data_IF_258782070896
#
_entry.id   IF_258782070896
#
_cell.length_a   1.000
_cell.length_b   1.000
_cell.length_c   1.000
_cell.angle_alpha   90.00
_cell.angle_beta   90.00
_cell.angle_gamma   90.00
#
_symmetry.space_group_name_H-M   'P 1'
#
loop_
_entity.id
_entity.type
_entity.pdbx_description
1 polymer ?
#
# COMPACT_ATOMS: atom_id res chain seq x y z
N UNK A 1 6.42 9.71 -0.50
CA UNK A 1 5.10 10.40 -1.81
C UNK A 1 4.02 10.85 -1.10
N UNK A 2 3.53 12.21 -1.35
CA UNK A 2 1.87 11.99 -0.52
C UNK A 2 0.60 11.66 -1.43
N UNK A 3 -0.03 11.47 -0.21
CA UNK A 3 -1.48 10.62 -1.08
C UNK A 3 -2.64 11.34 -1.64
N UNK A 4 -2.78 11.32 -2.49
CA UNK A 4 -3.56 12.11 -3.57
C UNK A 4 -4.65 11.77 -3.94
N UNK A 5 -6.32 11.99 -3.29
CA UNK A 5 -7.56 11.44 -3.35
C UNK A 5 -7.46 11.69 -5.44
N UNK A 6 -7.38 12.49 -5.86
CA UNK A 6 -7.37 13.03 -7.23
C UNK A 6 -7.07 12.00 -8.10
N UNK A 7 -5.69 12.01 -8.09
CA UNK A 7 -4.73 10.78 -8.58
C UNK A 7 -5.72 9.39 -8.24
N UNK A 8 -6.02 8.96 -7.56
CA UNK A 8 -6.69 7.55 -7.03
C UNK A 8 -7.64 7.52 -7.82
N UNK A 9 -8.18 8.45 -8.07
CA UNK A 9 -9.87 8.55 -8.62
C UNK A 9 -9.63 8.68 -10.23
N UNK A 10 -8.48 9.35 -10.47
CA UNK A 10 -8.06 9.15 -12.05
C UNK A 10 -8.14 7.67 -12.47
N UNK A 11 -7.06 7.13 -12.01
CA UNK A 11 -6.77 5.65 -11.87
C UNK A 11 -7.93 4.77 -12.45
N UNK A 12 -8.35 4.66 -10.85
CA UNK A 12 -9.87 3.94 -11.11
C UNK A 12 -10.63 4.33 -11.88
N UNK A 13 -10.87 5.37 -12.57
CA UNK A 13 -11.76 5.37 -13.88
C UNK A 13 -10.76 5.09 -15.05
N UNK A 14 -9.68 4.68 -15.23
CA UNK A 14 -9.46 3.96 -16.42
C UNK A 14 -9.63 2.52 -16.31
N UNK A 15 -10.65 2.16 -15.64
CA UNK A 15 -10.98 0.78 -15.77
C UNK A 15 -9.73 -0.43 -15.51
N UNK A 16 -10.09 -1.31 -14.85
CA UNK A 16 -9.16 -2.49 -13.86
C UNK A 16 -8.09 -3.31 -15.24
N UNK A 17 -9.14 -3.45 -16.22
CA UNK A 17 -8.58 -4.04 -17.25
C UNK A 17 -7.20 -3.21 -17.96
N UNK A 18 -7.03 -2.18 -17.90
CA UNK A 18 -5.76 -1.28 -18.49
C UNK A 18 -4.85 -0.77 -17.57
N UNK A 19 -5.01 -1.49 -16.31
CA UNK A 19 -3.73 -0.46 -15.00
C UNK A 19 -2.62 -2.19 -15.59
N UNK A 20 -1.28 -1.09 -15.56
CA UNK A 20 0.26 -2.08 -15.55
C UNK A 20 0.00 -2.49 -14.10
N UNK A 21 0.35 -3.67 -13.61
CA UNK A 21 0.88 -4.07 -12.26
C UNK A 21 0.73 -2.98 -11.37
N UNK A 22 2.22 -2.13 -11.35
CA UNK A 22 2.81 -1.02 -10.54
C UNK A 22 1.45 -0.07 -10.17
N UNK A 23 0.87 0.20 -11.26
CA UNK A 23 -0.49 1.13 -10.84
C UNK A 23 -1.82 0.35 -9.93
N UNK A 24 -1.66 -0.86 -10.20
CA UNK A 24 -2.28 -1.83 -9.71
C UNK A 24 -2.04 -2.05 -8.43
N UNK A 25 -0.97 -2.18 -7.96
CA UNK A 25 -0.13 -2.29 -6.44
C UNK A 25 -0.20 -0.91 -5.83
N UNK A 26 -0.52 0.30 -6.62
CA UNK A 26 -0.54 1.88 -6.03
C UNK A 26 -2.08 1.81 -5.49
N UNK A 27 -3.09 1.53 -6.38
CA UNK A 27 -4.04 1.15 -6.38
C UNK A 27 -4.58 0.66 -4.69
N UNK A 28 -4.49 -0.57 -4.91
CA UNK A 28 -4.60 -0.91 -3.70
C UNK A 28 -4.02 -0.65 -2.96
N UNK A 29 -2.76 -0.11 -2.12
CA UNK A 29 -1.89 0.40 -1.04
C UNK A 29 -3.06 1.95 -0.90
N UNK A 30 -3.29 2.15 -1.79
CA UNK A 30 -3.55 4.11 -1.49
C UNK A 30 -5.48 4.10 -0.98
N UNK A 31 -6.02 2.30 -1.40
CA UNK A 31 -7.19 2.59 -0.92
C UNK A 31 -7.51 2.10 0.05
N UNK A 32 -6.34 1.06 0.90
CA UNK A 32 -5.80 0.72 2.09
C UNK A 32 -6.05 1.83 2.92
N UNK A 33 -5.07 2.84 2.61
CA UNK A 33 -4.99 4.11 3.04
C UNK A 33 -5.93 5.42 3.41
N UNK A 34 -7.11 5.07 2.03
CA UNK A 34 -8.45 5.88 2.33
C UNK A 34 -8.96 5.45 3.12
N UNK A 35 -8.92 4.05 3.56
CA UNK A 35 -10.03 3.33 3.87
C UNK A 35 -10.19 3.86 5.77
N UNK A 36 -8.45 4.26 6.14
CA UNK A 36 -8.19 4.36 7.33
C UNK A 36 -8.74 6.11 7.24
N UNK A 37 -8.53 6.65 6.47
CA UNK A 37 -8.75 7.94 6.70
C UNK A 37 -10.53 8.52 6.40
N UNK A 38 -11.75 7.09 5.31
CA UNK A 38 -12.95 7.19 5.80
C UNK A 38 -13.78 6.89 6.69
N UNK A 39 -12.70 6.06 7.39
CA UNK A 39 -13.12 5.68 9.06
C UNK A 39 -12.96 6.47 10.16
N UNK A 40 -11.88 7.21 10.10
CA UNK A 40 -11.84 8.33 10.73
C UNK A 40 -10.39 7.46 12.05
N UNK A 41 -10.28 6.43 11.40
CA UNK A 41 -9.34 5.55 12.15
C UNK A 41 -7.80 6.75 12.70
N UNK A 42 -7.38 6.87 14.11
CA UNK A 42 -6.31 7.24 14.26
C UNK A 42 -5.27 6.33 13.97
N UNK A 43 -4.41 6.85 12.77
CA UNK A 43 -3.33 5.73 12.52
C UNK A 43 -2.05 5.81 13.19
N UNK A 44 -1.99 6.56 14.46
CA UNK A 44 -0.71 6.33 15.24
C UNK A 44 -1.46 5.17 16.12
N UNK A 45 -2.54 5.41 17.03
CA UNK A 45 -2.93 3.91 17.78
C UNK A 45 -3.25 3.15 17.26
N UNK A 46 -4.04 2.92 15.96
CA UNK A 46 -4.81 1.97 15.57
C UNK A 46 -2.83 0.79 14.84
N UNK A 47 -3.92 -0.41 15.55
CA UNK A 47 -3.47 -1.81 14.64
C UNK A 47 -3.87 -2.30 13.58
N UNK A 48 -2.76 -2.45 12.59
CA UNK A 48 -3.29 -3.18 11.28
C UNK A 48 -3.03 -4.28 11.16
N UNK A 49 -3.48 -5.65 10.32
CA UNK A 49 -3.02 -7.14 10.43
C UNK A 49 -4.16 -7.14 9.13
N UNK A 50 -4.23 -6.69 8.03
CA UNK A 50 -4.79 -7.34 7.00
C UNK A 50 -4.59 -7.77 5.38
N UNK A 51 -5.31 -8.69 5.39
CA UNK A 51 -4.51 -9.02 3.99
C UNK A 51 -5.59 -9.21 2.80
N UNK A 52 -5.39 -9.10 1.44
CA UNK A 52 -5.88 -8.88 0.41
C UNK A 52 -5.69 -10.28 -0.79
N UNK A 53 -6.53 -10.95 -0.95
CA UNK A 53 -6.58 -11.88 -1.35
C UNK A 53 -6.65 -11.64 -3.14
N UNK A 54 -6.31 -12.89 -3.63
CA UNK A 54 -5.89 -12.79 -5.54
C UNK A 54 -4.94 -13.42 -5.78
N UNK A 55 -4.67 -13.20 -7.41
CA UNK A 55 -3.79 -13.59 -8.08
C UNK A 55 -1.94 -12.91 -7.54
N UNK A 56 -2.53 -11.55 -7.15
CA UNK A 56 -1.46 -10.84 -6.03
C UNK A 56 -2.26 -10.78 -4.94
N UNK A 57 -1.46 -11.35 -3.77
CA UNK A 57 -1.59 -11.22 -2.66
C UNK A 57 -0.92 -9.80 -2.00
N UNK A 58 -1.68 -9.24 -0.96
CA UNK A 58 -1.25 -7.81 -0.32
C UNK A 58 -1.40 -8.57 1.60
N UNK A 59 -0.40 -8.18 2.11
CA UNK A 59 -0.27 -7.92 3.73
C UNK A 59 0.19 -6.88 3.86
N UNK A 60 -0.65 -6.31 4.80
CA UNK A 60 -0.78 -4.71 5.13
C UNK A 60 -0.59 -4.81 7.15
N UNK A 61 0.80 -4.74 7.83
CA UNK A 61 1.13 -4.37 9.26
C UNK A 61 1.65 -3.37 9.56
N UNK A 62 0.75 -3.11 10.54
CA UNK A 62 1.71 -1.90 11.81
C UNK A 62 0.84 -2.01 13.15
N UNK A 63 1.98 -2.15 14.08
CA UNK A 63 1.81 -2.34 15.85
C UNK A 63 1.09 -0.53 15.98
N UNK A 64 0.25 -1.11 17.18
CA UNK A 64 -0.17 0.35 18.11
C UNK A 64 1.23 1.06 17.55
N UNK A 65 0.66 2.56 18.15
CA UNK A 65 1.87 3.77 18.27
C UNK A 65 3.04 3.64 17.55
N UNK A 66 2.64 3.10 16.56
CA UNK A 66 3.94 2.82 15.19
C UNK A 66 3.93 4.11 14.12
N UNK A 67 4.52 5.11 13.44
CA UNK A 67 4.23 5.55 13.19
C UNK A 67 4.23 5.57 11.23
N UNK A 68 4.94 4.19 10.96
CA UNK A 68 5.27 3.74 9.80
C UNK A 68 4.15 2.22 9.74
N UNK A 69 3.57 1.29 8.44
CA UNK A 69 3.08 0.43 8.27
C UNK A 69 3.88 -0.09 7.79
N UNK A 70 3.73 -1.91 7.20
CA UNK A 70 4.67 -2.83 6.57
C UNK A 70 3.56 -3.55 5.30
N UNK A 71 4.11 -3.11 3.69
CA UNK A 71 2.73 -3.45 3.10
C UNK A 71 3.79 -5.04 2.20
N UNK A 72 3.62 -6.09 2.18
CA UNK A 72 4.38 -7.25 1.36
C UNK A 72 3.21 -7.57 0.23
N UNK A 73 4.01 -7.28 -1.02
CA UNK A 73 3.06 -7.63 -2.03
C UNK A 73 3.46 -9.12 -2.72
N UNK A 74 3.19 -10.07 -3.01
CA UNK A 74 3.26 -11.50 -3.43
C UNK A 74 2.89 -11.85 -4.61
N UNK A 75 3.56 -12.55 -5.36
CA UNK A 75 2.39 -12.95 -6.76
C UNK A 75 2.78 -14.16 -6.91
N UNK A 76 1.50 -15.23 -6.72
CA UNK A 76 1.57 -16.63 -6.57
C UNK A 76 2.54 -17.34 -7.34
N UNK A 77 2.41 -17.15 -9.02
CA UNK A 77 3.09 -18.17 -9.40
C UNK A 77 4.55 -17.45 -10.24
N UNK A 78 4.84 -16.20 -9.26
CA UNK A 78 6.53 -15.70 -9.81
C UNK A 78 7.70 -15.89 -8.95
N UNK A 79 6.55 -16.10 -7.40
CA UNK A 79 7.46 -16.40 -6.13
C UNK A 79 8.64 -14.46 -5.88
N UNK A 80 8.25 -13.47 -6.85
CA UNK A 80 8.09 -12.77 -6.18
C UNK A 80 7.55 -11.68 -5.54
N UNK A 81 8.35 -10.93 -4.58
CA UNK A 81 8.02 -10.37 -3.43
C UNK A 81 8.68 -8.93 -3.48
N UNK A 82 7.61 -8.08 -3.01
CA UNK A 82 7.99 -6.66 -2.95
C UNK A 82 7.27 -5.53 -1.83
N UNK A 83 8.61 -5.04 -1.63
CA UNK A 83 8.09 -4.87 0.21
C UNK A 83 7.69 -2.91 0.18
N UNK A 84 6.88 -2.83 0.60
CA UNK A 84 6.83 -0.92 0.62
C UNK A 84 6.68 -0.81 2.00
N UNK A 85 6.56 0.64 2.93
CA UNK A 85 6.92 1.26 3.64
C UNK A 85 5.00 2.45 3.23
N UNK A 86 4.15 2.34 4.22
CA UNK A 86 3.22 2.82 4.15
C UNK A 86 2.94 3.78 5.35
N UNK A 87 2.23 5.08 5.21
CA UNK A 87 2.03 5.56 6.75
C UNK A 87 0.54 6.40 6.45
N UNK A 88 -0.08 7.29 7.11
CA UNK A 88 -1.39 7.86 6.62
C UNK A 88 -1.51 8.70 5.53
N UNK A 89 -0.53 9.06 4.85
CA UNK A 89 0.13 9.96 3.71
C UNK A 89 0.77 9.60 2.69
N UNK A 90 0.59 8.28 2.57
CA UNK A 90 1.38 8.02 1.41
C UNK A 90 2.07 6.49 1.86
N UNK A 91 3.29 6.38 0.51
CA UNK A 91 3.51 5.06 0.85
C UNK A 91 5.27 5.26 -0.26
N UNK A 92 5.81 3.96 0.00
CA UNK A 92 7.19 4.06 -0.66
C UNK A 92 7.95 2.59 -0.82
N UNK A 93 8.78 2.46 -1.56
CA UNK A 93 9.03 1.27 -2.25
C UNK A 93 10.65 1.08 -1.03
N UNK A 94 10.19 -0.04 -0.37
CA UNK A 94 11.14 -0.33 0.82
C UNK A 94 13.29 -0.67 0.51
N UNK A 95 12.85 -1.07 -1.32
CA UNK A 95 13.88 -1.39 -1.64
C UNK A 95 15.06 -0.29 -1.87
N UNK A 96 14.24 1.27 -1.89
CA UNK A 96 15.02 2.45 -2.14
C UNK A 96 15.49 3.26 -1.22
N UNK A 97 14.99 2.48 0.13
CA UNK A 97 15.22 3.22 1.09
C UNK A 97 16.63 2.70 1.34
N UNK A 98 16.69 1.42 1.56
CA UNK A 98 17.63 0.31 1.87
C UNK A 98 18.99 0.85 1.34
N UNK A 99 18.61 1.37 -0.58
CA UNK A 99 20.19 1.27 -1.19
C UNK A 99 20.68 2.62 -0.70
N UNK A 100 20.29 3.35 0.16
CA UNK A 100 21.23 5.09 0.87
C UNK A 100 21.70 4.43 2.02
N UNK A 101 22.04 3.36 2.49
CA UNK A 101 22.35 2.91 3.61
C UNK A 101 24.41 2.08 2.84
N UNK A 102 24.41 2.57 1.62
CA UNK A 102 25.77 1.35 1.28
C UNK A 102 26.95 2.07 0.35
#
# INVERSE_FOLDING_TARGET
MKYNELQLKKMMKKGFDNLTEDEGISIDILNFIRTIHLNKQDFYSARFDTQYFGEREMTFKKGANCLIGHCRVSFRNEGKVIDYLFTENGYELLGEIIKIEN
#
